data_IF_483210943052
#
_entry.id   IF_483210943052
#
_cell.length_a   1.000
_cell.length_b   1.000
_cell.length_c   1.000
_cell.angle_alpha   90.00
_cell.angle_beta   90.00
_cell.angle_gamma   90.00
#
_symmetry.space_group_name_H-M   'P 1'
#
loop_
_entity.id
_entity.type
_entity.pdbx_description
1 polymer ?
#
# COMPACT_ATOMS: atom_id res chain seq x y z
N UNK A 1 -14.93 18.52 -22.99
CA UNK A 1 -16.15 17.66 -22.45
C UNK A 1 -17.52 18.79 -22.46
N UNK A 2 -18.33 18.88 -23.31
CA UNK A 2 -19.61 19.99 -22.94
C UNK A 2 -20.51 19.60 -21.72
N UNK A 3 -19.81 20.26 -20.76
CA UNK A 3 -20.78 20.39 -19.61
C UNK A 3 -22.12 20.54 -19.36
N UNK A 4 -22.20 21.72 -20.38
CA UNK A 4 -23.69 22.69 -20.19
C UNK A 4 -24.70 22.04 -20.78
N UNK A 5 -24.13 20.87 -21.91
CA UNK A 5 -24.77 20.02 -22.96
C UNK A 5 -25.49 18.59 -22.06
N UNK A 6 -24.20 18.08 -21.22
CA UNK A 6 -24.70 17.26 -19.83
C UNK A 6 -25.95 17.32 -18.77
N UNK A 7 -25.25 19.03 -18.36
CA UNK A 7 -26.73 19.54 -17.75
C UNK A 7 -28.09 19.46 -18.19
N UNK A 8 -27.88 20.69 -19.41
CA UNK A 8 -29.14 20.28 -20.33
C UNK A 8 -29.83 18.76 -20.41
N UNK A 9 -29.44 17.74 -20.82
CA UNK A 9 -29.73 16.64 -21.00
C UNK A 9 -30.30 16.25 -19.55
N UNK A 10 -29.56 16.13 -18.19
CA UNK A 10 -30.48 16.11 -17.54
C UNK A 10 -31.75 16.64 -16.79
N UNK A 11 -31.45 18.27 -16.70
CA UNK A 11 -32.60 18.86 -16.40
C UNK A 11 -33.84 18.51 -17.51
N UNK A 12 -33.49 18.89 -18.41
CA UNK A 12 -34.74 17.67 -19.63
C UNK A 12 -35.36 16.37 -19.28
N UNK A 13 -34.23 15.24 -18.92
CA UNK A 13 -35.27 14.05 -18.21
C UNK A 13 -35.73 14.23 -17.19
N UNK A 14 -35.22 15.38 -16.21
CA UNK A 14 -35.90 15.64 -14.73
C UNK A 14 -37.60 15.88 -15.36
N UNK A 15 -37.57 17.01 -16.47
CA UNK A 15 -39.00 17.38 -16.68
C UNK A 15 -39.87 16.30 -17.35
N UNK A 16 -39.08 15.12 -18.10
CA UNK A 16 -39.53 14.43 -18.57
C UNK A 16 -40.26 12.98 -17.66
N UNK A 17 -39.83 13.06 -16.81
CA UNK A 17 -40.19 12.01 -15.32
C UNK A 17 -39.12 11.03 -16.09
N UNK A 18 -38.49 11.22 -16.51
CA UNK A 18 -36.89 10.19 -16.57
C UNK A 18 -37.20 8.93 -17.87
N UNK A 19 -38.24 9.51 -19.00
CA UNK A 19 -38.17 8.29 -20.19
C UNK A 19 -38.27 9.72 -21.02
N UNK A 20 -37.07 9.55 -22.04
CA UNK A 20 -36.93 10.59 -23.40
C UNK A 20 -36.01 9.96 -24.18
N UNK A 21 -36.31 9.23 -25.82
CA UNK A 21 -35.35 9.24 -26.28
C UNK A 21 -34.73 10.62 -26.97
N UNK A 22 -33.84 10.12 -27.86
CA UNK A 22 -32.99 11.22 -28.69
C UNK A 22 -34.16 12.39 -29.57
N UNK A 23 -35.53 11.87 -29.99
CA UNK A 23 -36.06 12.52 -31.03
C UNK A 23 -37.14 13.60 -29.83
N UNK A 24 -37.19 13.30 -28.96
CA UNK A 24 -38.07 13.79 -27.84
C UNK A 24 -37.33 15.00 -27.13
N UNK A 25 -35.85 14.91 -27.01
CA UNK A 25 -34.74 16.27 -26.89
C UNK A 25 -34.54 16.58 -27.72
N UNK A 26 -34.53 16.49 -28.82
CA UNK A 26 -34.47 17.14 -29.83
C UNK A 26 -35.55 18.26 -30.26
N UNK A 27 -36.62 17.53 -29.87
CA UNK A 27 -37.86 18.50 -30.21
C UNK A 27 -38.07 19.68 -29.04
N UNK A 28 -37.26 19.16 -27.78
CA UNK A 28 -37.38 20.16 -26.54
C UNK A 28 -36.48 21.16 -26.83
N UNK A 29 -35.38 20.85 -27.44
CA UNK A 29 -34.15 21.67 -27.62
C UNK A 29 -34.68 23.28 -28.76
N UNK A 30 -35.82 22.32 -29.94
CA UNK A 30 -36.04 23.08 -30.87
C UNK A 30 -36.87 24.06 -30.73
N UNK A 31 -37.35 23.41 -29.93
CA UNK A 31 -38.81 24.47 -29.28
C UNK A 31 -38.27 25.82 -28.31
N UNK A 32 -37.29 25.17 -27.72
CA UNK A 32 -36.46 26.14 -26.15
C UNK A 32 -35.87 27.30 -27.37
N UNK A 33 -35.35 26.87 -28.55
CA UNK A 33 -33.96 27.74 -29.31
C UNK A 33 -34.93 28.30 -30.74
N UNK A 34 -36.09 27.92 -30.69
CA UNK A 34 -37.03 28.65 -31.52
C UNK A 34 -36.79 28.40 -32.89
N UNK A 35 -36.18 27.08 -33.13
CA UNK A 35 -35.47 26.91 -34.48
C UNK A 35 -36.34 25.52 -35.00
N UNK A 36 -36.38 25.23 -36.12
CA UNK A 36 -36.78 23.83 -36.60
C UNK A 36 -36.38 22.89 -36.33
N UNK A 37 -36.87 21.41 -35.84
CA UNK A 37 -36.15 20.65 -35.89
C UNK A 37 -35.38 19.54 -36.31
N UNK A 38 -35.63 19.77 -37.99
CA UNK A 38 -34.72 19.32 -39.17
C UNK A 38 -32.98 20.10 -38.55
N UNK A 39 -32.84 21.37 -38.12
CA UNK A 39 -31.88 22.16 -37.88
C UNK A 39 -30.64 21.34 -36.67
N UNK A 40 -31.53 20.41 -36.11
CA UNK A 40 -30.75 20.12 -34.86
C UNK A 40 -30.26 18.58 -34.76
N UNK A 41 -30.70 18.19 -35.68
CA UNK A 41 -30.70 16.92 -36.26
C UNK A 41 -28.92 16.04 -35.61
N UNK A 42 -28.82 15.63 -34.58
CA UNK A 42 -27.78 14.48 -34.28
C UNK A 42 -27.52 13.76 -33.21
N UNK A 43 -28.48 12.50 -33.75
CA UNK A 43 -28.51 11.87 -32.66
C UNK A 43 -27.57 10.90 -32.07
N UNK A 44 -26.55 11.04 -32.79
CA UNK A 44 -25.29 10.08 -32.72
C UNK A 44 -24.63 11.04 -30.99
N UNK A 45 -24.84 12.39 -31.15
CA UNK A 45 -24.29 13.33 -30.36
C UNK A 45 -25.26 13.10 -28.86
N UNK A 46 -25.98 12.70 -29.06
CA UNK A 46 -26.94 12.81 -28.01
C UNK A 46 -26.99 11.05 -27.09
N UNK A 47 -26.77 10.32 -28.08
CA UNK A 47 -26.31 9.00 -27.60
C UNK A 47 -25.14 8.91 -26.90
N UNK A 48 -23.93 9.91 -27.20
CA UNK A 48 -22.91 10.00 -26.68
C UNK A 48 -22.80 10.48 -25.27
N UNK A 49 -23.70 11.91 -25.29
CA UNK A 49 -23.86 12.54 -23.95
C UNK A 49 -24.53 11.99 -23.19
N UNK A 50 -25.39 11.23 -23.31
CA UNK A 50 -26.03 10.31 -22.58
C UNK A 50 -25.04 8.64 -21.87
N UNK A 51 -24.40 8.44 -22.89
CA UNK A 51 -23.30 7.60 -22.34
C UNK A 51 -22.60 8.20 -21.07
N UNK A 52 -22.33 9.05 -21.63
CA UNK A 52 -21.16 9.95 -20.26
C UNK A 52 -22.06 10.32 -19.11
N UNK A 53 -23.02 10.66 -19.08
CA UNK A 53 -24.57 10.50 -18.12
C UNK A 53 -24.55 9.28 -17.35
N UNK A 54 -24.13 8.26 -18.66
CA UNK A 54 -24.34 6.66 -17.48
C UNK A 54 -23.05 6.08 -17.22
N UNK A 55 -21.56 6.44 -17.72
CA UNK A 55 -20.78 6.61 -16.57
C UNK A 55 -20.49 7.45 -15.43
N UNK A 56 -21.02 8.51 -15.42
CA UNK A 56 -20.86 9.42 -14.47
C UNK A 56 -21.98 8.38 -13.20
N UNK A 57 -22.58 7.82 -13.50
CA UNK A 57 -23.84 7.25 -13.15
C UNK A 57 -25.27 8.27 -12.59
N UNK A 58 -25.17 9.30 -13.35
CA UNK A 58 -27.06 10.10 -13.32
C UNK A 58 -27.71 9.61 -13.61
N UNK A 59 -27.90 8.60 -14.85
CA UNK A 59 -28.48 7.84 -15.48
C UNK A 59 -28.50 6.06 -15.65
N UNK A 60 -29.63 5.95 -15.82
CA UNK A 60 -29.53 4.37 -16.33
C UNK A 60 -30.25 3.97 -17.59
N UNK A 61 -29.75 3.06 -18.01
CA UNK A 61 -30.05 2.90 -19.63
C UNK A 61 -31.24 1.67 -19.61
N UNK A 62 -32.43 2.02 -19.99
CA UNK A 62 -33.05 0.88 -20.52
C UNK A 62 -33.60 0.61 -21.85
N UNK A 63 -33.24 -0.39 -22.32
CA UNK A 63 -33.74 -0.44 -23.56
C UNK A 63 -35.38 -1.25 -23.77
N UNK A 64 -36.15 -0.20 -24.12
CA UNK A 64 -37.52 -0.72 -24.51
C UNK A 64 -38.07 -1.01 -26.00
N UNK A 65 -38.68 -1.95 -26.05
CA UNK A 65 -38.82 -2.04 -27.29
C UNK A 65 -39.54 -1.45 -28.46
N UNK A 66 -40.33 -0.56 -27.78
CA UNK A 66 -41.32 0.76 -28.73
C UNK A 66 -40.53 1.95 -28.46
N UNK A 67 -39.79 1.96 -27.21
CA UNK A 67 -38.95 3.82 -27.36
C UNK A 67 -37.71 3.71 -27.49
N UNK A 68 -37.26 2.02 -27.90
CA UNK A 68 -35.54 2.28 -28.13
C UNK A 68 -34.54 2.55 -27.37
N UNK A 69 -33.81 2.98 -27.45
CA UNK A 69 -31.92 3.41 -26.16
C UNK A 69 -33.05 4.85 -25.36
N UNK A 70 -33.41 4.09 -24.57
CA UNK A 70 -33.73 5.09 -23.06
C UNK A 70 -33.08 5.38 -22.20
N UNK A 71 -33.08 6.40 -21.77
CA UNK A 71 -32.02 6.97 -20.57
C UNK A 71 -32.92 7.69 -19.62
N UNK A 72 -32.82 7.49 -18.15
CA UNK A 72 -33.66 7.28 -17.16
C UNK A 72 -32.70 8.10 -16.02
N UNK A 73 -33.05 9.45 -15.69
CA UNK A 73 -32.71 10.18 -14.45
C UNK A 73 -32.71 9.30 -13.10
N UNK A 74 -31.53 9.16 -12.44
CA UNK A 74 -31.42 8.14 -11.47
C UNK A 74 -32.01 9.09 -10.24
N UNK A 75 -31.75 8.32 -9.25
CA UNK A 75 -31.94 8.97 -7.69
C UNK A 75 -30.38 10.29 -7.50
N UNK A 76 -29.09 9.43 -7.87
CA UNK A 76 -27.93 10.29 -7.75
C UNK A 76 -28.14 11.55 -8.65
N UNK A 77 -28.22 11.46 -9.83
CA UNK A 77 -28.75 12.65 -10.91
C UNK A 77 -29.65 13.53 -10.82
N UNK A 78 -30.59 13.14 -10.11
CA UNK A 78 -31.92 13.88 -9.48
C UNK A 78 -30.94 15.10 -8.19
N UNK A 79 -30.37 14.58 -6.99
CA UNK A 79 -29.94 14.96 -6.60
C UNK A 79 -29.06 15.69 -6.91
N UNK A 80 -27.95 15.76 -8.36
CA UNK A 80 -27.14 16.51 -8.54
C UNK A 80 -28.10 18.14 -8.72
N UNK A 81 -28.83 17.65 -9.55
CA UNK A 81 -29.96 18.82 -9.80
C UNK A 81 -30.06 19.92 -9.06
N UNK A 82 -31.03 19.08 -7.60
CA UNK A 82 -31.03 19.60 -6.37
C UNK A 82 -30.56 20.43 -5.68
N UNK A 83 -29.43 20.17 -5.68
CA UNK A 83 -28.08 20.58 -5.07
C UNK A 83 -27.54 21.74 -5.96
N UNK A 84 -28.08 21.90 -6.90
CA UNK A 84 -27.42 23.14 -7.72
C UNK A 84 -25.79 22.85 -8.35
N UNK A 85 -25.44 21.27 -8.87
CA UNK A 85 -24.56 20.84 -8.63
C UNK A 85 -24.63 20.73 -10.34
N UNK A 86 -23.26 20.91 -11.10
CA UNK A 86 -22.87 20.76 -12.28
C UNK A 86 -22.17 19.26 -12.26
N UNK A 87 -22.94 18.69 -13.67
CA UNK A 87 -21.95 17.10 -13.99
C UNK A 87 -20.66 17.65 -13.88
N UNK A 88 -19.68 18.70 -13.89
CA UNK A 88 -18.38 19.23 -14.02
C UNK A 88 -17.92 18.56 -12.87
N UNK A 89 -18.96 18.95 -11.62
CA UNK A 89 -18.68 18.71 -9.97
C UNK A 89 -18.55 17.50 -9.88
N UNK A 90 -19.05 16.53 -10.76
CA UNK A 90 -19.29 15.16 -10.44
C UNK A 90 -17.77 14.52 -11.22
N UNK A 91 -17.76 15.33 -12.58
CA UNK A 91 -16.52 14.71 -13.15
C UNK A 91 -15.62 14.93 -12.07
N UNK A 92 -14.88 16.26 -11.77
CA UNK A 92 -13.84 16.27 -10.67
C UNK A 92 -13.99 15.89 -8.98
N UNK A 93 -14.90 15.28 -8.80
CA UNK A 93 -14.95 13.90 -8.05
C UNK A 93 -14.49 12.28 -8.46
N UNK A 94 -14.64 12.16 -9.74
CA UNK A 94 -13.62 11.46 -9.96
C UNK A 94 -12.40 11.61 -10.33
N UNK A 95 -12.14 12.49 -10.66
CA UNK A 95 -10.55 12.60 -11.05
C UNK A 95 -9.86 13.09 -9.72
N UNK A 96 -10.77 13.66 -8.70
CA UNK A 96 -10.21 13.78 -7.27
C UNK A 96 -9.93 12.10 -6.46
N UNK A 97 -10.41 11.78 -7.02
CA UNK A 97 -10.52 9.93 -6.54
C UNK A 97 -9.74 9.22 -7.05
N UNK A 98 -9.13 9.27 -8.10
CA UNK A 98 -8.74 8.80 -9.17
C UNK A 98 -6.79 9.11 -8.37
N UNK A 99 -6.84 10.30 -8.30
CA UNK A 99 -5.96 11.15 -7.83
C UNK A 99 -5.15 10.51 -6.37
N UNK A 100 -6.79 10.60 -5.40
CA UNK A 100 -6.51 9.65 -4.40
C UNK A 100 -5.75 8.21 -4.21
N UNK A 101 -6.45 7.22 -5.11
CA UNK A 101 -5.84 6.26 -5.06
C UNK A 101 -4.58 6.16 -5.66
N UNK A 102 -4.56 7.03 -6.34
CA UNK A 102 -3.19 7.16 -7.23
C UNK A 102 -2.21 7.29 -5.94
N UNK A 103 -2.29 8.07 -5.15
CA UNK A 103 -1.74 8.63 -4.17
C UNK A 103 -1.42 7.40 -2.69
N UNK A 104 -2.39 7.29 -2.58
CA UNK A 104 -2.39 5.90 -1.52
C UNK A 104 -1.84 4.87 -2.51
N UNK A 105 -1.95 4.36 -3.40
CA UNK A 105 -0.74 3.10 -4.02
C UNK A 105 0.67 3.68 -3.60
N UNK A 106 0.73 4.73 -4.33
CA UNK A 106 2.47 5.27 -3.64
C UNK A 106 2.92 5.43 -2.38
N UNK A 107 1.89 5.76 -1.78
CA UNK A 107 2.58 5.89 -0.44
C UNK A 107 2.60 4.24 0.31
N UNK A 108 1.53 3.33 0.01
CA UNK A 108 1.82 1.71 0.29
C UNK A 108 3.19 1.35 -0.35
N UNK A 109 3.57 1.57 -1.65
CA UNK A 109 4.78 1.04 -2.24
C UNK A 109 5.94 1.90 -1.54
N UNK A 110 5.92 3.18 -1.01
CA UNK A 110 6.61 3.43 -0.09
C UNK A 110 7.09 3.14 0.98
N UNK A 111 5.95 2.73 1.77
CA UNK A 111 6.11 2.59 3.23
C UNK A 111 6.52 0.74 3.12
N UNK A 112 6.17 -0.09 1.92
CA UNK A 112 6.67 -1.36 2.10
C UNK A 112 8.07 -1.45 1.69
N UNK A 113 8.78 -0.29 0.62
CA UNK A 113 10.15 -0.14 0.78
C UNK A 113 11.00 0.14 2.08
N UNK A 114 10.02 0.79 2.85
CA UNK A 114 10.77 1.64 4.20
C UNK A 114 10.73 0.18 4.99
N UNK A 115 9.82 -0.41 4.83
CA UNK A 115 9.76 -1.80 5.85
C UNK A 115 10.94 -2.75 5.07
N UNK A 116 10.66 -2.83 4.49
CA UNK A 116 12.03 -3.96 3.83
C UNK A 116 13.39 -3.66 4.02
N UNK A 117 13.89 -2.39 4.12
CA UNK A 117 15.51 -1.54 3.78
C UNK A 117 15.32 -1.43 5.63
N UNK A 118 14.05 -1.34 6.26
CA UNK A 118 14.12 -1.51 8.07
C UNK A 118 14.41 -3.29 8.28
N UNK A 119 13.86 -3.72 7.89
CA UNK A 119 14.19 -5.16 7.64
C UNK A 119 15.87 -5.59 7.43
N UNK A 120 16.26 -5.59 6.32
CA UNK A 120 17.65 -5.85 6.10
C UNK A 120 18.40 -4.66 6.73
N UNK A 121 18.77 -3.44 7.72
CA UNK A 121 19.09 -2.97 8.41
C UNK A 121 18.95 -3.80 10.05
N UNK A 122 18.25 -4.21 10.34
CA UNK A 122 17.68 -4.71 11.43
C UNK A 122 18.21 -5.91 11.56
N UNK A 123 18.23 -6.93 10.44
CA UNK A 123 18.92 -8.50 10.06
C UNK A 123 20.21 -8.39 10.40
N UNK A 124 20.81 -7.44 9.17
CA UNK A 124 22.43 -7.16 9.09
C UNK A 124 22.93 -6.83 10.55
N UNK A 125 22.26 -5.65 11.79
CA UNK A 125 23.00 -4.96 12.60
C UNK A 125 22.89 -6.37 14.04
N UNK A 126 21.50 -7.35 13.82
CA UNK A 126 21.56 -8.33 14.66
C UNK A 126 22.35 -10.07 14.35
N UNK A 127 22.39 -9.56 13.27
CA UNK A 127 23.63 -10.95 12.88
C UNK A 127 25.37 -10.21 12.94
N UNK A 128 25.76 -9.11 12.85
CA UNK A 128 27.02 -8.59 13.52
C UNK A 128 27.29 -8.27 15.21
N UNK A 129 25.91 -8.36 15.48
CA UNK A 129 25.93 -8.09 17.33
C UNK A 129 26.54 -9.68 17.80
N UNK A 130 25.74 -10.53 17.18
CA UNK A 130 25.60 -12.01 16.91
C UNK A 130 27.21 -12.73 17.00
N UNK A 131 27.33 -12.46 15.99
CA UNK A 131 28.85 -12.45 15.50
C UNK A 131 30.18 -11.94 16.54
N UNK A 132 29.71 -10.47 17.23
CA UNK A 132 30.45 -10.38 18.12
C UNK A 132 30.72 -11.08 19.39
N UNK A 133 29.35 -11.77 19.87
CA UNK A 133 29.37 -12.36 20.97
C UNK A 133 29.95 -13.58 20.70
N UNK A 134 30.05 -14.17 20.16
CA UNK A 134 30.22 -15.50 19.82
C UNK A 134 31.85 -15.55 19.35
N UNK A 135 32.89 -14.37 18.97
CA UNK A 135 34.11 -14.55 18.92
C UNK A 135 34.42 -13.80 20.35
N UNK A 136 33.68 -13.27 21.20
CA UNK A 136 33.85 -12.83 22.62
C UNK A 136 33.74 -13.83 23.03
N UNK A 137 32.68 -14.73 23.04
CA UNK A 137 32.65 -16.19 24.09
C UNK A 137 34.05 -16.96 23.83
N UNK A 138 34.40 -17.62 22.74
CA UNK A 138 35.71 -17.70 22.04
C UNK A 138 36.94 -17.54 22.77
N UNK A 139 37.28 -15.93 22.55
CA UNK A 139 38.29 -15.77 23.40
C UNK A 139 38.19 -15.79 24.66
N UNK A 140 36.83 -15.81 25.47
CA UNK A 140 36.68 -16.24 26.80
C UNK A 140 37.45 -17.58 26.86
N UNK A 141 37.10 -18.96 26.09
CA UNK A 141 37.16 -20.16 26.25
C UNK A 141 38.50 -20.63 26.47
N UNK A 142 39.37 -19.51 25.32
CA UNK A 142 40.77 -20.02 25.03
C UNK A 142 41.19 -19.24 26.06
N UNK A 143 41.01 -17.97 26.91
CA UNK A 143 41.96 -17.49 27.51
C UNK A 143 41.63 -18.74 28.64
N UNK A 144 40.75 -18.85 29.00
CA UNK A 144 40.53 -20.09 30.21
C UNK A 144 41.13 -21.13 30.03
N UNK A 145 41.26 -21.71 28.68
CA UNK A 145 42.05 -23.07 28.76
C UNK A 145 43.71 -22.94 28.79
N UNK A 146 44.35 -21.70 28.37
CA UNK A 146 45.61 -21.27 28.73
C UNK A 146 45.98 -21.22 29.97
N UNK A 147 44.93 -20.36 30.96
CA UNK A 147 45.22 -20.33 32.42
C UNK A 147 44.81 -21.79 33.04
N UNK A 148 44.09 -22.87 32.33
CA UNK A 148 44.50 -24.14 32.82
C UNK A 148 45.61 -24.93 32.58
N UNK A 149 46.18 -24.66 31.49
CA UNK A 149 47.01 -25.38 31.09
C UNK A 149 48.74 -25.09 31.90
N UNK A 150 48.65 -23.16 32.30
CA UNK A 150 49.57 -22.97 33.79
C UNK A 150 49.50 -23.04 34.60
N UNK A 151 48.49 -23.31 35.31
CA UNK A 151 48.14 -23.79 36.56
C UNK A 151 48.82 -25.31 36.56
N UNK A 152 48.60 -26.21 35.18
CA UNK A 152 49.25 -27.35 35.28
C UNK A 152 50.57 -27.87 35.54
N UNK A 153 51.31 -26.33 34.27
CA UNK A 153 52.71 -26.83 34.45
C UNK A 153 53.36 -26.22 36.11
N UNK A 154 52.39 -25.17 36.62
CA UNK A 154 53.16 -24.87 37.96
C UNK A 154 52.84 -26.18 38.99
N UNK A 155 52.06 -26.49 39.01
CA UNK A 155 51.54 -27.83 39.54
C UNK A 155 52.73 -29.23 39.43
N UNK A 156 52.76 -29.40 37.92
CA UNK A 156 54.11 -29.98 37.97
C UNK A 156 55.39 -30.00 38.26
N UNK A 157 55.62 -28.53 38.03
CA UNK A 157 56.64 -27.81 38.92
C UNK A 157 57.18 -28.30 40.15
N UNK A 158 56.03 -28.08 40.60
CA UNK A 158 55.84 -27.93 42.09
C UNK A 158 55.81 -29.49 42.59
N UNK A 159 55.16 -30.59 42.08
CA UNK A 159 55.27 -31.89 42.55
C UNK A 159 56.89 -32.69 41.65
N UNK A 160 57.43 -32.15 41.06
CA UNK A 160 59.29 -32.16 40.93
C UNK A 160 59.89 -31.93 41.46
N UNK A 161 59.54 -30.75 42.70
CA UNK A 161 60.54 -30.17 43.38
C UNK A 161 60.42 -30.91 45.18
N UNK A 162 58.99 -31.69 45.16
CA UNK A 162 58.79 -32.34 46.30
C UNK A 162 58.92 -33.48 46.29
N UNK A 163 59.83 -34.18 45.54
CA UNK A 163 60.07 -35.98 45.32
C UNK A 163 61.07 -35.73 46.64
N UNK A 164 60.45 -36.98 47.21
CA UNK A 164 61.33 -37.34 48.72
C UNK A 164 62.83 -37.59 48.33
N UNK A 165 63.52 -37.03 49.24
CA UNK A 165 64.71 -37.22 49.09
C UNK A 165 65.04 -38.14 49.91
N UNK A 166 65.15 -39.28 49.06
CA UNK A 166 65.66 -40.75 49.93
C UNK A 166 67.02 -40.00 50.41
N UNK A 167 67.18 -39.58 51.01
CA UNK A 167 68.56 -39.82 51.98
C UNK A 167 68.61 -40.43 52.80
N UNK A 168 69.83 -41.35 52.52
CA UNK A 168 69.89 -42.55 53.33
C UNK A 168 70.70 -42.09 54.13
N UNK A 169 70.71 -41.43 55.58
CA UNK A 169 71.53 -41.16 56.46
C UNK A 169 72.43 -42.32 56.70
N UNK A 170 73.68 -42.46 56.78
CA UNK A 170 74.08 -43.61 57.05
C UNK A 170 74.66 -43.49 58.48
N UNK A 171 73.95 -43.86 59.62
CA UNK A 171 74.56 -43.82 60.99
C UNK A 171 75.05 -44.71 61.17
N UNK A 172 76.65 -44.83 61.09
CA UNK A 172 77.84 -45.32 61.43
C UNK A 172 78.40 -44.55 62.39
N UNK A 173 78.35 -44.16 63.46
CA UNK A 173 79.35 -43.41 64.57
C UNK A 173 78.60 -42.92 65.36
N UNK A 174 77.74 -43.41 65.90
CA UNK A 174 78.01 -42.54 67.45
C UNK A 174 78.09 -44.00 68.72
N UNK A 175 79.23 -43.84 69.26
CA UNK A 175 79.60 -44.68 70.40
C UNK A 175 79.01 -43.72 71.38
N UNK A 176 78.53 -44.01 72.45
CA UNK A 176 79.06 -43.49 73.68
C UNK A 176 78.40 -44.55 75.07
N UNK A 177 79.22 -44.91 75.49
CA UNK A 177 79.32 -46.14 76.92
C UNK A 177 78.49 -47.06 77.16
#
# INVERSE_FOLDING_TARGET
>A
MDYEKLDDILDFLRRSQGYAGWASYTQDVARRQNVHFDTINNSTSYAGWCNTLLHFGLVDYKFDANLLHTYIINPKGLDLLNNEKSTLDVHQEYINKEILEGAILKQTNQSFKLNNIQFIITAILTLGTLGSLIIQWKTFEMEKDKTKLEIRDLQYRLDSIQKPNNFKIDNKNIKND
#
